data_IF_720210977411
#
_entry.id   IF_720210977411
#
_cell.length_a   1.000
_cell.length_b   1.000
_cell.length_c   1.000
_cell.angle_alpha   90.00
_cell.angle_beta   90.00
_cell.angle_gamma   90.00
#
_symmetry.space_group_name_H-M   'P 1'
#
loop_
_entity.id
_entity.type
_entity.pdbx_description
1 polymer ?
#
# COMPACT_ATOMS: atom_id res chain seq x y z
N UNK A 1 -5.91 -50.26 34.27
CA UNK A 1 -6.67 -49.75 33.91
C UNK A 1 -6.44 -47.76 33.99
N UNK A 2 -5.89 -47.97 34.81
CA UNK A 2 -5.69 -46.17 35.30
C UNK A 2 -5.35 -45.46 34.16
N UNK A 3 -3.89 -46.18 33.57
CA UNK A 3 -3.33 -45.30 32.29
C UNK A 3 -3.95 -44.82 30.81
N UNK A 4 -5.49 -45.85 30.94
CA UNK A 4 -6.54 -45.45 29.61
C UNK A 4 -7.38 -44.85 30.45
N UNK A 5 -7.65 -44.34 31.33
CA UNK A 5 -8.45 -43.21 32.29
C UNK A 5 -7.62 -42.11 31.74
N UNK A 6 -6.32 -41.99 32.35
CA UNK A 6 -5.42 -40.87 32.39
C UNK A 6 -5.26 -40.33 30.92
N UNK A 7 -5.03 -40.74 29.79
CA UNK A 7 -5.52 -40.37 28.61
C UNK A 7 -6.44 -40.07 28.33
N UNK A 8 -7.66 -40.51 28.47
CA UNK A 8 -8.85 -39.90 27.99
C UNK A 8 -9.03 -38.46 28.50
N UNK A 9 -8.64 -38.21 30.04
CA UNK A 9 -8.40 -37.12 30.86
C UNK A 9 -7.92 -36.15 29.99
N UNK A 10 -6.57 -36.76 29.90
CA UNK A 10 -5.61 -35.75 29.10
C UNK A 10 -6.28 -34.96 27.59
N UNK A 11 -6.98 -36.05 27.20
CA UNK A 11 -7.51 -35.30 25.73
C UNK A 11 -8.64 -34.85 25.73
N UNK A 12 -9.03 -34.64 27.11
CA UNK A 12 -10.23 -33.42 27.71
C UNK A 12 -10.11 -32.55 27.54
N UNK A 13 -8.87 -32.14 28.24
CA UNK A 13 -8.03 -30.71 28.49
C UNK A 13 -7.59 -29.89 27.24
N UNK A 14 -7.73 -30.33 26.05
CA UNK A 14 -6.92 -29.82 25.31
C UNK A 14 -7.77 -28.17 24.59
N UNK A 15 -6.76 -27.89 24.05
CA UNK A 15 -7.19 -26.20 24.31
C UNK A 15 -8.41 -25.34 24.62
N UNK A 16 -9.35 -24.88 25.11
CA UNK A 16 -10.59 -24.20 24.84
C UNK A 16 -10.54 -22.83 24.01
N UNK A 17 -9.08 -22.66 24.17
CA UNK A 17 -8.50 -21.15 23.31
C UNK A 17 -8.82 -21.22 21.86
N UNK A 18 -9.31 -21.98 21.01
CA UNK A 18 -9.65 -21.64 19.60
C UNK A 18 -11.22 -21.29 19.32
N UNK A 19 -11.92 -20.66 19.92
CA UNK A 19 -13.51 -19.85 19.71
C UNK A 19 -13.04 -18.30 19.82
N UNK A 20 -11.67 -17.91 20.44
CA UNK A 20 -11.46 -16.51 20.47
C UNK A 20 -11.18 -15.99 19.30
N UNK A 21 -10.95 -16.65 18.02
CA UNK A 21 -10.49 -16.21 16.83
C UNK A 21 -12.21 -15.90 15.97
N UNK A 22 -12.88 -14.63 16.24
CA UNK A 22 -14.27 -14.72 15.09
C UNK A 22 -13.85 -14.63 13.78
N UNK A 23 -14.48 -15.17 12.74
CA UNK A 23 -14.16 -15.22 11.45
C UNK A 23 -14.12 -13.54 11.00
N UNK A 24 -13.17 -12.98 10.28
CA UNK A 24 -12.89 -11.74 9.70
C UNK A 24 -14.35 -10.89 9.53
N UNK A 25 -14.78 -9.96 9.84
CA UNK A 25 -15.27 -9.43 10.11
C UNK A 25 -15.55 -8.05 8.79
N UNK A 26 -16.26 -7.84 7.22
CA UNK A 26 -16.15 -7.15 6.80
C UNK A 26 -16.82 -5.65 7.50
N UNK A 27 -16.43 -4.12 7.28
CA UNK A 27 -17.46 -3.07 7.35
C UNK A 27 -18.58 -3.37 6.22
N UNK A 28 -19.58 -2.72 6.77
CA UNK A 28 -20.89 -2.40 6.10
C UNK A 28 -20.78 -1.58 4.43
N UNK A 29 -20.86 -1.85 3.70
CA UNK A 29 -20.75 -1.23 1.88
C UNK A 29 -20.65 -0.08 2.44
N UNK A 30 -21.23 0.97 2.83
CA UNK A 30 -21.28 2.27 2.72
C UNK A 30 -19.77 2.79 3.12
N UNK A 31 -19.45 2.15 4.06
CA UNK A 31 -17.93 1.94 4.35
C UNK A 31 -17.01 1.54 3.52
N UNK A 32 -17.06 0.41 3.00
CA UNK A 32 -16.31 0.09 2.13
C UNK A 32 -16.70 0.79 0.86
N UNK A 33 -17.31 1.67 0.43
CA UNK A 33 -17.09 1.84 -0.67
C UNK A 33 -16.50 3.62 -0.35
N UNK A 34 -16.71 3.92 0.44
CA UNK A 34 -15.54 5.60 0.85
C UNK A 34 -14.22 5.42 1.27
N UNK A 35 -13.95 3.39 1.44
CA UNK A 35 -12.95 3.35 1.65
C UNK A 35 -11.54 3.42 0.26
N UNK A 36 -12.43 2.39 -0.36
CA UNK A 36 -12.59 1.77 -2.04
C UNK A 36 -12.73 3.34 -3.02
N UNK A 37 -12.79 4.18 -2.72
CA UNK A 37 -12.99 5.64 -3.52
C UNK A 37 -11.53 5.96 -3.81
N UNK A 38 -11.41 6.53 -5.21
CA UNK A 38 -10.13 6.53 -5.63
C UNK A 38 -9.49 8.05 -5.04
N UNK A 39 -8.29 8.04 -4.35
CA UNK A 39 -7.57 9.01 -3.92
C UNK A 39 -7.90 9.89 -4.73
N UNK A 40 -7.59 11.31 -3.79
CA UNK A 40 -7.13 12.59 -4.63
C UNK A 40 -5.73 12.36 -5.23
N UNK A 41 -5.96 12.92 -6.57
CA UNK A 41 -4.55 12.52 -7.50
C UNK A 41 -3.43 14.13 -6.80
N UNK A 42 -2.30 13.87 -6.92
CA UNK A 42 -1.34 14.96 -6.09
C UNK A 42 -0.53 15.20 -7.48
N UNK A 43 -0.43 16.69 -7.60
CA UNK A 43 -0.51 17.43 -8.73
C UNK A 43 0.75 18.32 -8.65
N UNK A 44 1.66 18.60 -9.96
CA UNK A 44 2.66 19.50 -9.46
C UNK A 44 2.88 19.99 -10.96
N UNK A 45 3.06 21.12 -11.00
CA UNK A 45 3.28 22.15 -12.29
C UNK A 45 4.46 22.62 -13.29
N UNK A 46 4.78 22.36 -13.93
CA UNK A 46 6.22 22.35 -14.61
C UNK A 46 6.91 24.03 -14.58
N UNK A 47 7.95 24.23 -14.10
CA UNK A 47 9.06 25.25 -13.88
C UNK A 47 8.03 26.18 -14.83
N UNK A 48 8.05 25.98 -16.39
CA UNK A 48 7.54 26.66 -17.34
C UNK A 48 6.08 27.10 -17.80
N UNK A 49 5.03 26.04 -16.62
CA UNK A 49 4.10 26.51 -16.85
C UNK A 49 3.38 25.87 -17.68
N UNK A 50 3.56 25.18 -18.28
CA UNK A 50 3.05 24.69 -19.80
C UNK A 50 2.11 23.47 -19.34
N UNK A 51 2.56 22.63 -18.30
CA UNK A 51 2.16 21.33 -18.13
C UNK A 51 2.08 21.26 -16.67
N UNK A 52 1.04 20.21 -16.14
CA UNK A 52 0.54 19.52 -14.92
C UNK A 52 1.04 18.24 -15.16
N UNK A 53 1.79 17.77 -14.26
CA UNK A 53 1.75 16.16 -13.75
C UNK A 53 0.73 16.03 -12.73
N UNK A 54 0.43 14.66 -13.51
CA UNK A 54 -0.89 14.20 -12.66
C UNK A 54 -0.70 12.81 -11.94
N UNK A 55 -0.61 12.64 -10.70
CA UNK A 55 0.10 11.65 -10.10
C UNK A 55 -1.06 10.82 -9.47
N UNK A 56 -1.29 9.36 -9.40
CA UNK A 56 -2.26 8.56 -9.07
C UNK A 56 -1.82 7.75 -7.50
N UNK A 57 -1.94 8.17 -6.53
CA UNK A 57 -1.10 7.56 -5.50
C UNK A 57 -1.71 6.48 -4.75
N UNK A 58 -0.77 5.50 -4.73
CA UNK A 58 -1.71 4.13 -3.86
C UNK A 58 -2.02 4.48 -2.56
N UNK A 59 -3.17 4.40 -2.32
CA UNK A 59 -3.44 4.75 -0.82
C UNK A 59 -3.66 3.18 0.14
N UNK A 60 -4.33 2.20 -0.84
CA UNK A 60 -3.90 0.58 0.25
C UNK A 60 -3.09 -0.19 -0.68
N UNK A 61 -1.96 -0.50 -0.34
CA UNK A 61 -0.94 -1.07 -0.54
C UNK A 61 -1.69 -2.48 -0.43
N UNK A 62 -1.19 -3.96 -1.48
CA UNK A 62 -1.48 -5.37 -1.01
C UNK A 62 -0.78 -5.47 0.68
N UNK A 63 -1.30 -6.51 0.88
CA UNK A 63 -0.70 -7.24 2.30
C UNK A 63 0.64 -7.75 2.17
N UNK A 64 1.29 -8.04 1.07
CA UNK A 64 1.81 -9.11 0.88
C UNK A 64 3.41 -7.62 0.91
N UNK A 65 2.79 -6.61 0.47
CA UNK A 65 3.81 -5.49 0.72
C UNK A 65 3.95 -4.93 1.94
N UNK A 66 2.94 -4.66 2.96
CA UNK A 66 3.25 -4.70 4.09
C UNK A 66 3.60 -5.46 4.38
N UNK A 67 4.03 -7.23 4.05
CA UNK A 67 4.12 -8.47 5.14
C UNK A 67 6.22 -8.32 4.43
N UNK A 68 6.23 -7.29 3.52
CA UNK A 68 8.22 -7.53 3.70
C UNK A 68 8.70 -7.12 4.85
N UNK A 69 10.10 -7.24 4.41
CA UNK A 69 10.89 -7.41 5.70
C UNK A 69 10.92 -6.03 5.91
N UNK A 70 11.19 -5.79 7.39
CA UNK A 70 11.69 -4.34 7.85
C UNK A 70 13.16 -4.42 8.93
N UNK A 71 14.25 -3.45 8.67
CA UNK A 71 15.21 -3.74 9.59
C UNK A 71 14.89 -1.68 10.40
N UNK A 72 15.27 -2.03 11.11
CA UNK A 72 15.46 -0.54 12.50
C UNK A 72 16.48 -0.34 12.77
N UNK A 73 17.17 0.64 12.22
CA UNK A 73 18.46 0.79 12.35
C UNK A 73 18.52 2.36 12.72
N UNK A 74 19.10 2.69 14.11
CA UNK A 74 19.29 3.51 14.42
C UNK A 74 17.79 5.01 14.91
N UNK A 75 16.53 3.97 14.78
CA UNK A 75 15.28 4.50 14.71
C UNK A 75 14.46 4.51 13.31
N UNK A 76 15.22 4.64 12.38
CA UNK A 76 15.01 4.22 11.17
C UNK A 76 14.38 2.86 10.54
N UNK A 77 13.36 2.96 9.79
CA UNK A 77 12.55 1.34 9.25
C UNK A 77 12.98 0.96 7.87
N UNK A 78 14.04 0.64 7.52
CA UNK A 78 14.48 0.55 6.12
C UNK A 78 13.81 -1.12 5.87
N UNK A 79 13.49 -1.08 4.25
CA UNK A 79 12.76 -2.10 3.65
C UNK A 79 14.56 -2.96 3.00
N UNK A 80 15.12 -3.86 3.71
CA UNK A 80 16.30 -4.55 2.57
C UNK A 80 16.29 -4.48 1.45
N UNK A 81 14.82 -5.07 0.67
CA UNK A 81 14.93 -5.71 -0.54
C UNK A 81 15.24 -4.21 -1.72
N UNK A 82 14.92 -2.87 -0.78
CA UNK A 82 15.11 -1.92 -2.56
C UNK A 82 15.77 -0.70 -1.37
N UNK A 83 16.54 -0.56 -0.06
CA UNK A 83 16.88 0.84 0.51
C UNK A 83 16.61 1.56 0.96
N UNK A 84 14.91 1.37 0.74
CA UNK A 84 13.77 2.84 1.25
C UNK A 84 13.39 2.27 2.26
N UNK A 85 12.84 3.53 3.23
CA UNK A 85 12.15 3.81 3.58
C UNK A 85 10.83 2.83 3.78
N UNK A 86 10.79 1.65 4.74
CA UNK A 86 9.61 0.45 5.10
C UNK A 86 8.28 1.65 4.90
N UNK A 87 7.09 1.19 4.19
CA UNK A 87 6.21 1.32 3.68
C UNK A 87 6.23 2.87 3.38
N UNK A 88 7.22 3.19 2.05
CA UNK A 88 7.43 4.31 1.32
C UNK A 88 6.14 4.59 0.66
N UNK A 89 5.63 5.50 0.92
CA UNK A 89 4.27 5.88 -0.27
C UNK A 89 4.85 6.49 -1.76
N UNK A 90 4.00 6.04 -2.64
CA UNK A 90 4.12 5.86 -3.99
C UNK A 90 3.31 6.15 -4.88
N UNK A 91 3.16 6.45 -6.01
CA UNK A 91 1.91 6.52 -7.05
C UNK A 91 2.14 5.73 -7.73
N UNK A 92 0.87 5.17 -8.53
CA UNK A 92 1.48 4.11 -9.49
C UNK A 92 1.06 4.61 -11.06
N UNK A 93 0.22 5.62 -11.61
CA UNK A 93 0.47 6.56 -12.50
C UNK A 93 0.56 7.91 -12.86
N UNK A 94 1.39 8.58 -13.49
CA UNK A 94 1.97 9.68 -14.05
C UNK A 94 0.61 9.97 -15.33
N UNK A 95 0.20 11.43 -15.38
CA UNK A 95 -0.10 11.81 -16.33
C UNK A 95 0.28 13.06 -16.47
N UNK A 96 0.37 13.55 -17.70
CA UNK A 96 0.41 15.36 -18.38
C UNK A 96 -0.65 15.60 -18.50
N UNK A 97 -0.73 16.98 -18.43
CA UNK A 97 -2.16 17.70 -18.71
C UNK A 97 -1.43 18.33 -19.13
N UNK A 98 -1.32 19.36 -20.37
CA UNK A 98 -1.50 20.55 -20.94
C UNK A 98 -2.35 21.45 -20.41
N UNK A 99 -1.68 22.69 -19.91
CA UNK A 99 -2.71 24.17 -19.86
C UNK A 99 -3.07 24.82 -20.45
N UNK A 100 -2.75 24.55 -21.84
CA UNK A 100 -3.21 25.67 -22.98
C UNK A 100 -4.53 25.01 -23.45
N UNK A 101 -4.51 23.45 -23.33
CA UNK A 101 -5.80 23.00 -24.43
C UNK A 101 -6.04 22.11 -23.17
N UNK A 102 -6.10 21.49 -21.80
CA UNK A 102 -6.33 20.99 -21.12
C UNK A 102 -5.88 19.29 -21.17
N UNK A 103 -5.25 18.83 -22.70
CA UNK A 103 -5.25 17.72 -22.68
C UNK A 103 -4.77 16.92 -22.11
N UNK A 104 -4.72 15.71 -21.48
CA UNK A 104 -4.37 14.53 -20.73
C UNK A 104 -3.61 13.65 -21.69
N UNK A 105 -1.80 13.48 -21.11
CA UNK A 105 -1.65 12.42 -21.86
C UNK A 105 -0.48 11.47 -21.05
N UNK A 106 -1.07 10.67 -21.16
CA UNK A 106 -0.48 9.01 -20.37
C UNK A 106 0.80 8.85 -20.44
N UNK A 107 1.78 8.56 -20.03
CA UNK A 107 3.02 8.34 -19.74
C UNK A 107 3.04 6.18 -19.11
N UNK A 108 3.40 6.26 -20.31
CA UNK A 108 3.54 4.42 -20.25
C UNK A 108 4.83 4.00 -18.99
N UNK A 109 4.56 3.08 -18.33
CA UNK A 109 5.72 2.27 -17.31
C UNK A 109 5.55 1.13 -17.60
N UNK A 110 6.44 -0.08 -17.13
CA UNK A 110 6.68 -1.05 -16.64
C UNK A 110 5.19 -1.62 -15.82
N UNK A 111 4.74 -2.94 -16.06
CA UNK A 111 4.05 -3.46 -15.22
C UNK A 111 4.79 -3.06 -13.56
N UNK A 112 3.80 -2.92 -12.57
CA UNK A 112 3.97 -2.45 -11.13
C UNK A 112 5.19 -1.72 -10.76
N UNK A 113 5.11 -0.14 -11.56
CA UNK A 113 5.88 0.89 -10.95
C UNK A 113 5.85 1.47 -10.07
N UNK A 114 6.16 1.62 -9.46
CA UNK A 114 6.11 2.49 -8.20
C UNK A 114 6.93 4.00 -8.29
N UNK A 115 6.12 4.82 -8.62
CA UNK A 115 6.72 6.36 -8.17
C UNK A 115 7.17 6.93 -7.24
N UNK A 116 8.12 7.20 -7.07
CA UNK A 116 8.53 7.86 -5.70
C UNK A 116 9.35 9.17 -5.95
N UNK A 117 8.85 10.60 -5.16
CA UNK A 117 9.47 11.88 -5.22
C UNK A 117 10.00 12.55 -6.64
N UNK A 118 8.57 12.13 -7.55
CA UNK A 118 9.06 12.59 -9.03
C UNK A 118 9.40 14.32 -9.22
N UNK A 119 10.35 14.43 -9.62
CA UNK A 119 10.74 16.02 -9.70
C UNK A 119 10.56 16.42 -10.87
N UNK A 120 10.33 17.61 -11.25
CA UNK A 120 10.48 18.53 -13.18
C UNK A 120 12.24 18.60 -13.00
N UNK A 121 12.59 18.66 -14.16
CA UNK A 121 13.77 19.04 -14.78
C UNK A 121 14.02 21.02 -14.67
N UNK A 122 14.75 21.29 -14.49
CA UNK A 122 15.21 22.92 -14.55
C UNK A 122 14.08 23.49 -15.47
N UNK A 123 14.59 22.64 -16.87
CA UNK A 123 13.75 23.77 -17.91
C UNK A 123 12.47 23.14 -18.25
N UNK A 124 11.59 22.35 -17.62
CA UNK A 124 10.66 21.46 -17.59
C UNK A 124 10.21 20.86 -18.43
N UNK A 125 11.30 20.26 -19.23
CA UNK A 125 11.09 18.96 -20.24
C UNK A 125 10.80 17.84 -19.50
#
# INVERSE_FOLDING_TARGET
MKTKYLIFLAALLLPVNLLGQGSYKKPPKEILDVLSAAPIPATSISPVRDRIAILEPLRYPPISELAQPMLRLAGLRINPLNTTQHRQPYSVSLKFKTVADGKETPVAFPADVKLVSPQWSPDGR
#
